data_IF_388377525415
#
_entry.id   IF_388377525415
#
_cell.length_a   1.000
_cell.length_b   1.000
_cell.length_c   1.000
_cell.angle_alpha   90.00
_cell.angle_beta   90.00
_cell.angle_gamma   90.00
#
_symmetry.space_group_name_H-M   'P 1'
#
loop_
_entity.id
_entity.type
_entity.pdbx_description
1 polymer ?
#
# COMPACT_ATOMS: atom_id res chain seq x y z
N UNK A 1 -9.57 19.52 18.42
CA UNK A 1 -9.09 19.58 16.93
C UNK A 1 -7.55 18.91 16.63
N UNK A 2 -8.03 17.62 16.23
CA UNK A 2 -6.86 16.86 16.08
C UNK A 2 -6.75 16.04 14.52
N UNK A 3 -8.42 16.39 13.88
CA UNK A 3 -8.36 15.81 12.82
C UNK A 3 -7.97 16.42 11.88
N UNK A 4 -7.50 18.08 11.64
CA UNK A 4 -7.09 19.03 10.63
C UNK A 4 -5.94 18.64 10.00
N UNK A 5 -4.94 18.45 11.29
CA UNK A 5 -3.84 18.33 11.18
C UNK A 5 -3.32 17.04 10.21
N UNK A 6 -4.01 16.07 10.89
CA UNK A 6 -3.62 14.68 10.04
C UNK A 6 -4.28 14.56 9.57
N UNK A 7 -5.55 15.25 8.31
CA UNK A 7 -5.71 15.19 7.48
C UNK A 7 -4.75 15.82 6.36
N UNK A 8 -3.77 16.83 6.97
CA UNK A 8 -2.74 17.56 5.96
C UNK A 8 -1.83 16.82 5.90
N UNK A 9 -1.49 15.71 6.64
CA UNK A 9 -0.37 15.09 6.42
C UNK A 9 -0.85 13.76 5.81
N UNK A 10 -1.52 13.67 4.63
CA UNK A 10 -1.74 12.83 3.65
C UNK A 10 -2.42 11.30 4.34
N UNK A 11 -3.19 10.99 5.39
CA UNK A 11 -3.89 9.91 5.78
C UNK A 11 -4.79 9.60 4.96
N UNK A 12 -4.49 8.66 3.97
CA UNK A 12 -5.21 8.03 3.04
C UNK A 12 -6.14 6.85 3.43
N UNK A 13 -7.21 7.21 3.52
CA UNK A 13 -8.13 6.14 3.88
C UNK A 13 -8.23 4.73 2.75
N UNK A 14 -8.56 3.80 3.23
CA UNK A 14 -8.98 2.64 2.18
C UNK A 14 -9.82 1.81 2.77
N UNK A 15 -10.39 1.34 1.92
CA UNK A 15 -11.27 0.00 2.58
C UNK A 15 -11.36 -0.92 1.18
N UNK A 16 -11.96 -1.84 1.55
CA UNK A 16 -11.65 -3.51 0.89
C UNK A 16 -13.20 -2.88 -0.21
N UNK A 17 -13.12 -3.13 -1.14
CA UNK A 17 -14.48 -3.41 -2.06
C UNK A 17 -15.11 -4.78 -2.17
N UNK A 18 -16.36 -4.65 -2.59
CA UNK A 18 -17.46 -6.35 -2.32
C UNK A 18 -16.36 -7.14 -3.22
N UNK A 19 -15.74 -6.79 -3.79
CA UNK A 19 -14.97 -8.38 -4.18
C UNK A 19 -13.56 -8.38 -3.36
N UNK A 20 -13.39 -7.84 -2.37
CA UNK A 20 -12.43 -8.00 -1.66
C UNK A 20 -11.00 -7.68 -1.77
N UNK A 21 -11.20 -6.59 -3.17
CA UNK A 21 -9.77 -5.70 -3.81
C UNK A 21 -9.91 -4.48 -2.51
N UNK A 22 -8.43 -4.18 -2.24
CA UNK A 22 -8.25 -2.52 -1.66
C UNK A 22 -7.17 -1.94 -2.95
N UNK A 23 -7.90 -0.62 -3.19
CA UNK A 23 -7.45 0.04 -3.82
C UNK A 23 -7.04 1.48 -3.12
N UNK A 24 -5.73 1.45 -3.14
CA UNK A 24 -4.97 2.58 -2.44
C UNK A 24 -3.98 3.30 -3.42
N UNK A 25 -4.19 4.87 -3.58
CA UNK A 25 -3.14 5.66 -4.48
C UNK A 25 -2.10 5.88 -3.27
N UNK A 26 -0.98 5.24 -3.82
CA UNK A 26 0.60 5.53 -2.54
C UNK A 26 1.07 6.56 -3.12
N UNK A 27 0.78 7.44 -4.41
CA UNK A 27 1.60 8.64 -4.99
C UNK A 27 1.24 8.69 -6.14
N UNK A 28 2.09 9.96 -6.84
CA UNK A 28 1.79 10.58 -8.36
C UNK A 28 3.70 10.42 -8.67
N UNK A 29 3.52 10.53 -9.98
CA UNK A 29 4.62 10.05 -10.87
C UNK A 29 5.77 11.34 -10.93
N UNK A 30 4.99 12.44 -9.94
CA UNK A 30 5.80 13.74 -9.81
C UNK A 30 6.72 13.49 -8.08
N UNK A 31 6.30 12.13 -7.54
CA UNK A 31 7.10 12.15 -6.61
C UNK A 31 8.18 11.27 -6.89
N UNK A 32 9.77 11.35 -6.12
CA UNK A 32 10.77 10.80 -5.89
C UNK A 32 11.02 8.99 -6.23
N UNK A 33 11.35 8.60 -6.48
CA UNK A 33 11.11 6.87 -6.34
C UNK A 33 11.57 6.68 -4.89
N UNK A 34 12.28 7.14 -4.10
CA UNK A 34 12.26 6.82 -2.59
C UNK A 34 11.25 6.80 -1.72
N UNK A 35 10.43 8.09 -2.14
CA UNK A 35 9.19 8.34 -1.49
C UNK A 35 8.01 7.35 -1.98
N UNK A 36 7.99 6.82 -3.04
CA UNK A 36 7.03 6.04 -3.51
C UNK A 36 7.02 4.61 -2.84
N UNK A 37 8.62 4.29 -2.78
CA UNK A 37 8.99 2.79 -2.34
C UNK A 37 8.41 2.87 -1.00
N UNK A 38 8.85 3.96 -0.31
CA UNK A 38 8.22 4.03 1.39
C UNK A 38 6.86 4.02 1.44
N UNK A 39 5.88 4.86 0.55
CA UNK A 39 4.84 4.71 0.56
C UNK A 39 4.15 3.77 0.06
N UNK A 40 4.74 2.66 -0.51
CA UNK A 40 4.38 1.62 -0.73
C UNK A 40 4.20 0.33 0.96
N UNK A 41 5.45 0.65 0.87
CA UNK A 41 5.83 -0.33 1.85
C UNK A 41 4.90 0.14 3.04
N UNK A 42 4.76 1.34 3.40
CA UNK A 42 3.74 1.62 4.46
C UNK A 42 2.63 1.16 4.36
N UNK A 43 2.35 1.08 3.15
CA UNK A 43 0.62 0.97 2.78
C UNK A 43 0.49 -0.44 3.48
N UNK A 44 1.12 -1.43 2.71
CA UNK A 44 1.59 -2.91 2.82
C UNK A 44 1.39 -2.98 4.52
N UNK A 45 2.52 -2.60 5.20
CA UNK A 45 1.91 -2.90 6.59
C UNK A 45 1.32 -2.35 7.21
N UNK A 46 0.18 -1.20 6.90
CA UNK A 46 -0.82 -0.93 6.94
C UNK A 46 -1.92 -1.66 7.06
N UNK A 47 -2.21 -2.58 6.00
CA UNK A 47 -2.95 -3.47 5.69
C UNK A 47 -2.59 -4.46 6.41
N UNK A 48 -1.07 -5.30 6.63
CA UNK A 48 -0.89 -6.42 7.33
C UNK A 48 -1.33 -6.17 9.01
N UNK A 49 -1.32 -5.30 9.39
CA UNK A 49 -1.79 -4.61 10.92
C UNK A 49 -3.25 -4.61 10.94
N UNK A 50 -3.75 -4.29 9.64
CA UNK A 50 -4.92 -4.37 9.72
C UNK A 50 -5.93 -5.59 9.41
N UNK A 51 -5.19 -7.01 9.21
CA UNK A 51 -5.48 -8.70 9.18
C UNK A 51 -6.49 -8.53 10.02
N UNK A 52 -7.80 -9.22 9.92
CA UNK A 52 -8.30 -9.64 10.59
C UNK A 52 -8.10 -11.37 11.27
N UNK A 53 -8.05 -11.38 12.40
CA UNK A 53 -7.06 -12.62 13.49
C UNK A 53 -8.03 -13.94 12.99
N UNK A 54 -9.41 -13.48 12.21
CA UNK A 54 -10.10 -15.03 12.19
C UNK A 54 -9.78 -15.31 10.43
N UNK A 55 -8.22 -14.92 9.68
CA UNK A 55 -8.39 -15.30 8.19
C UNK A 55 -7.16 -16.16 8.54
N UNK A 56 -7.13 -17.67 8.47
CA UNK A 56 -6.64 -18.54 8.67
C UNK A 56 -6.14 -18.83 7.16
N UNK A 57 -6.35 -18.45 5.97
CA UNK A 57 -6.01 -18.22 4.29
C UNK A 57 -4.93 -17.49 4.00
N UNK A 58 -4.19 -17.47 2.43
CA UNK A 58 -3.40 -17.06 2.34
C UNK A 58 -4.25 -15.12 1.94
N UNK A 59 -3.77 -14.21 3.18
CA UNK A 59 -4.26 -13.41 2.97
C UNK A 59 -4.01 -12.21 1.70
N UNK A 60 -2.90 -11.98 1.22
CA UNK A 60 -2.75 -11.72 0.27
C UNK A 60 -2.43 -13.36 -1.45
N UNK A 61 -3.50 -12.34 -2.46
CA UNK A 61 -4.18 -13.35 -3.65
C UNK A 61 -2.91 -12.97 -4.87
N UNK A 62 -2.92 -11.59 -4.63
CA UNK A 62 -2.13 -10.78 -6.21
C UNK A 62 -2.40 -9.28 -5.58
N UNK A 63 -1.10 -9.18 -6.02
CA UNK A 63 -0.60 -7.30 -5.88
C UNK A 63 -0.33 -6.89 -7.32
N UNK A 64 -1.21 -5.75 -7.82
CA UNK A 64 -1.18 -5.22 -9.02
C UNK A 64 -0.70 -3.43 -8.69
N UNK A 65 0.38 -3.22 -9.38
CA UNK A 65 0.64 -1.40 -9.50
C UNK A 65 -0.13 -1.40 -11.05
N UNK A 66 -0.53 0.16 -11.01
CA UNK A 66 -0.95 0.67 -12.94
C UNK A 66 -0.89 1.92 -12.35
N UNK A 67 -0.66 2.53 -13.19
CA UNK A 67 -1.03 4.02 -13.46
C UNK A 67 -2.01 4.64 -13.85
N UNK A 68 -2.97 5.63 -13.58
CA UNK A 68 -3.88 5.71 -13.89
C UNK A 68 -5.17 5.52 -15.56
N UNK A 69 -4.14 5.17 -16.54
CA UNK A 69 -4.64 5.01 -17.62
C UNK A 69 -3.36 3.83 -17.93
N UNK A 70 -2.75 3.58 -17.35
CA UNK A 70 -1.67 2.37 -17.92
C UNK A 70 -1.61 0.99 -17.77
N UNK A 71 -1.36 0.19 -18.17
CA UNK A 71 -0.97 -1.26 -18.13
C UNK A 71 -0.82 -1.65 -16.65
N UNK A 72 -1.27 -2.48 -16.22
CA UNK A 72 -0.82 -3.29 -14.96
C UNK A 72 0.32 -4.33 -14.64
N UNK A 73 1.27 -3.96 -13.75
CA UNK A 73 2.67 -4.37 -13.60
C UNK A 73 2.25 -5.59 -12.21
N UNK A 74 2.23 -6.68 -12.52
CA UNK A 74 1.88 -7.75 -11.50
C UNK A 74 3.57 -7.85 -10.55
N UNK A 75 2.90 -7.45 -9.03
CA UNK A 75 3.98 -7.34 -8.22
C UNK A 75 4.10 -8.93 -7.48
N UNK A 76 5.33 -9.77 -6.88
CA UNK A 76 5.75 -10.72 -6.11
C UNK A 76 5.44 -10.51 -4.80
N UNK A 77 4.48 -11.15 -4.09
CA UNK A 77 3.62 -10.85 -2.80
C UNK A 77 4.97 -11.27 -1.88
N UNK A 78 5.63 -12.59 -1.77
CA UNK A 78 6.80 -12.53 -1.29
C UNK A 78 7.78 -11.92 -1.36
N UNK A 79 8.49 -10.90 -2.66
CA UNK A 79 9.50 -10.04 -2.40
C UNK A 79 9.01 -8.85 -2.13
N UNK A 80 7.67 -8.67 -2.27
CA UNK A 80 7.43 -7.47 -1.75
C UNK A 80 7.14 -7.13 -0.16
N UNK A 81 6.65 -8.50 0.18
CA UNK A 81 6.78 -8.33 2.05
C UNK A 81 7.95 -8.50 2.33
N UNK A 82 8.91 -8.91 2.12
CA UNK A 82 10.32 -9.35 2.55
C UNK A 82 11.60 -8.25 2.41
N UNK A 83 10.70 -7.31 1.51
CA UNK A 83 11.29 -5.93 1.02
C UNK A 83 11.99 -5.68 1.91
N UNK A 84 12.80 -5.06 2.75
CA UNK A 84 13.83 -4.08 3.48
C UNK A 84 14.30 -3.07 2.80
N UNK A 85 13.92 -1.75 3.02
CA UNK A 85 14.68 -0.55 2.25
C UNK A 85 16.15 -0.98 2.99
N UNK A 86 17.26 -0.23 2.02
CA UNK A 86 18.22 -0.09 2.54
C UNK A 86 18.54 0.91 3.21
N UNK A 87 19.11 0.19 4.61
CA UNK A 87 19.34 1.27 5.85
C UNK A 87 19.64 2.96 6.13
N UNK A 88 19.89 3.23 4.87
CA UNK A 88 20.78 4.63 4.99
C UNK A 88 19.49 5.73 4.28
N UNK A 89 18.40 5.49 4.95
CA UNK A 89 17.79 7.27 5.20
C UNK A 89 17.54 7.45 6.58
#
# INVERSE_FOLDING_TARGET
>A
MKAISEFKAGKVEYRADKTGIVHLPFGKVDFSEEDLLINLLAAVKSIEANKPAGDEGVYWKSAHICSAMGPSIRLNIREMLDYRPPSNL
#
